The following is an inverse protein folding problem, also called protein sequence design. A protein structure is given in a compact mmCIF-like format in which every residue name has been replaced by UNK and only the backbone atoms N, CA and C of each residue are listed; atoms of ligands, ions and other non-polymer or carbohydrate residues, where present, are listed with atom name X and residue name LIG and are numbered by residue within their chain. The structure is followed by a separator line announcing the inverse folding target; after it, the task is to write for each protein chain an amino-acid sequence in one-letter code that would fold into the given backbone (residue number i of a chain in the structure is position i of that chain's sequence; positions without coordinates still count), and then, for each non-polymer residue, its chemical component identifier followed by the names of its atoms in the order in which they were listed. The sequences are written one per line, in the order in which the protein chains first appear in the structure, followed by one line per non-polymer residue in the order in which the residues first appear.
data_IF_715316172460
#
_entry.id   IF_715316172460
#
_cell.length_a   1.000
_cell.length_b   1.000
_cell.length_c   1.000
_cell.angle_alpha   90.00
_cell.angle_beta   90.00
_cell.angle_gamma   90.00
#
_symmetry.space_group_name_H-M   'P 1'
#
loop_
_entity.id
_entity.type
_entity.pdbx_description
1 polymer ?
#
# COMPACT_ATOMS: atom_id res chain seq x y z
N UNK A 1 -34.03 -46.25 -28.12
CA UNK A 1 -32.24 -46.13 -28.23
C UNK A 1 -31.96 -44.94 -28.77
N UNK A 2 -30.97 -44.39 -28.52
CA UNK A 2 -30.12 -43.31 -28.68
C UNK A 2 -30.30 -41.90 -27.93
N UNK A 3 -30.22 -41.72 -26.77
CA UNK A 3 -28.97 -41.58 -26.08
C UNK A 3 -28.61 -39.80 -26.62
N UNK A 4 -28.55 -39.12 -25.79
CA UNK A 4 -28.73 -37.65 -25.55
C UNK A 4 -27.17 -37.24 -25.39
N UNK A 5 -26.87 -36.28 -25.57
CA UNK A 5 -25.37 -35.40 -25.61
C UNK A 5 -25.37 -34.21 -24.93
N UNK A 6 -25.00 -34.05 -23.42
CA UNK A 6 -25.14 -33.19 -22.73
C UNK A 6 -23.93 -32.36 -22.73
N UNK A 7 -23.73 -31.45 -23.81
CA UNK A 7 -21.93 -30.55 -23.27
C UNK A 7 -22.45 -30.01 -21.72
N UNK A 8 -22.04 -30.72 -20.77
CA UNK A 8 -21.19 -29.46 -19.96
C UNK A 8 -19.90 -29.66 -20.42
N UNK A 9 -19.47 -28.24 -20.75
CA UNK A 9 -17.99 -27.92 -21.01
C UNK A 9 -17.61 -27.34 -19.12
N UNK A 10 -17.14 -28.24 -18.38
CA UNK A 10 -16.54 -27.76 -17.04
C UNK A 10 -14.92 -27.78 -17.65
N UNK A 11 -14.85 -25.98 -17.48
CA UNK A 11 -13.17 -25.82 -17.36
C UNK A 11 -12.64 -26.14 -16.22
N UNK A 12 -12.00 -27.42 -16.64
CA UNK A 12 -10.62 -27.81 -15.66
C UNK A 12 -9.81 -26.74 -16.13
N UNK A 13 -8.84 -25.93 -16.00
CA UNK A 13 -7.64 -25.39 -15.30
C UNK A 13 -6.94 -26.43 -15.24
N UNK A 14 -5.48 -27.27 -15.86
CA UNK A 14 -5.08 -28.65 -15.37
C UNK A 14 -4.13 -27.50 -14.32
N UNK A 15 -4.07 -28.52 -13.02
CA UNK A 15 -3.83 -28.24 -11.62
C UNK A 15 -2.20 -27.55 -11.84
N UNK A 16 -1.60 -27.98 -12.40
CA UNK A 16 -0.25 -27.85 -13.12
C UNK A 16 0.22 -26.08 -13.38
N UNK A 17 -0.75 -25.59 -14.42
CA UNK A 17 -0.90 -24.63 -14.81
C UNK A 17 -1.22 -23.06 -13.86
N UNK A 18 -2.18 -23.58 -12.86
CA UNK A 18 -2.42 -22.65 -11.72
C UNK A 18 -1.25 -22.92 -11.02
N UNK A 19 -0.60 -23.67 -10.31
CA UNK A 19 0.39 -23.51 -9.58
C UNK A 19 1.80 -22.76 -10.21
N UNK A 20 1.81 -23.31 -11.42
CA UNK A 20 3.05 -22.35 -12.29
C UNK A 20 2.63 -20.75 -11.96
N UNK A 21 1.23 -20.28 -12.47
CA UNK A 21 0.99 -18.80 -12.28
C UNK A 21 1.36 -18.42 -11.00
N UNK A 22 0.69 -19.11 -10.31
CA UNK A 22 0.71 -18.80 -8.50
C UNK A 22 2.39 -18.55 -7.97
N UNK A 23 3.41 -19.36 -8.64
CA UNK A 23 4.97 -19.36 -8.45
C UNK A 23 5.75 -18.11 -8.59
N UNK A 24 4.94 -18.39 -10.07
CA UNK A 24 5.21 -16.55 -11.01
C UNK A 24 4.88 -15.37 -10.29
N UNK A 25 3.26 -15.37 -9.90
CA UNK A 25 2.78 -14.22 -8.95
C UNK A 25 3.82 -13.83 -7.92
N UNK A 26 3.77 -15.42 -7.07
CA UNK A 26 4.66 -14.98 -5.78
C UNK A 26 6.53 -14.45 -5.98
N UNK A 27 6.75 -15.15 -7.00
CA UNK A 27 8.38 -14.40 -7.05
C UNK A 27 7.98 -12.70 -7.83
N UNK A 28 7.14 -12.54 -8.52
CA UNK A 28 7.17 -11.06 -9.11
C UNK A 28 6.94 -10.09 -7.86
N UNK A 29 6.36 -10.79 -6.94
CA UNK A 29 5.84 -9.87 -5.12
C UNK A 29 7.13 -9.94 -4.29
N UNK A 30 7.75 -11.07 -5.08
CA UNK A 30 9.38 -11.24 -4.28
C UNK A 30 10.21 -10.23 -4.81
N UNK A 31 10.43 -9.89 -6.21
CA UNK A 31 11.16 -9.23 -6.83
C UNK A 31 11.13 -7.57 -6.79
N UNK A 32 9.77 -7.52 -6.82
CA UNK A 32 9.06 -5.76 -5.84
C UNK A 32 9.60 -5.95 -4.50
N UNK A 33 9.34 -6.62 -4.04
CA UNK A 33 9.81 -6.41 -1.98
C UNK A 33 11.50 -5.99 -2.13
N UNK A 34 12.08 -6.89 -3.14
CA UNK A 34 13.64 -6.47 -3.07
C UNK A 34 13.97 -5.48 -3.64
N UNK A 35 13.53 -5.13 -4.57
CA UNK A 35 13.92 -3.88 -5.28
C UNK A 35 13.83 -2.37 -4.67
N UNK A 36 12.75 -2.90 -3.65
CA UNK A 36 12.31 -1.51 -2.68
C UNK A 36 13.41 -1.36 -1.45
N UNK A 37 13.99 -2.42 -1.33
CA UNK A 37 14.75 -2.41 0.02
C UNK A 37 15.85 -1.69 0.17
N UNK A 38 16.43 -0.86 0.87
CA UNK A 38 17.68 -0.11 1.19
C UNK A 38 16.69 1.75 0.59
N UNK A 39 16.17 1.47 -0.04
CA UNK A 39 15.53 2.89 -0.55
C UNK A 39 14.54 3.81 0.65
N UNK A 40 14.96 3.17 1.96
CA UNK A 40 14.54 4.34 3.12
C UNK A 40 12.88 4.84 2.56
N UNK A 41 11.81 3.81 2.42
CA UNK A 41 10.95 4.32 1.24
C UNK A 41 11.00 5.27 0.49
N UNK A 42 11.59 5.42 -0.25
CA UNK A 42 11.79 6.09 -0.75
C UNK A 42 12.93 7.27 -1.76
N UNK A 43 13.11 7.87 -0.30
CA UNK A 43 14.24 8.79 0.22
C UNK A 43 15.33 9.04 -0.62
N UNK A 44 16.15 7.37 -0.04
CA UNK A 44 17.15 7.48 -0.90
C UNK A 44 17.32 6.65 -2.61
N UNK A 45 16.29 7.03 -2.76
CA UNK A 45 15.84 6.31 -4.40
C UNK A 45 16.59 6.89 -5.67
N UNK A 46 17.69 6.02 -6.22
CA UNK A 46 18.14 6.53 -7.39
C UNK A 46 17.44 6.55 -8.79
N UNK A 47 17.74 7.14 -10.03
CA UNK A 47 16.79 7.20 -10.93
C UNK A 47 16.78 5.51 -11.20
N UNK A 48 18.03 5.31 -11.69
CA UNK A 48 17.90 3.30 -11.77
C UNK A 48 17.22 2.69 -11.07
N UNK A 49 17.07 2.79 -9.61
CA UNK A 49 16.54 2.34 -8.88
C UNK A 49 14.84 2.32 -9.13
N UNK A 50 14.53 3.52 -9.38
CA UNK A 50 13.11 3.94 -9.57
C UNK A 50 12.44 3.51 -10.96
N UNK A 51 13.06 3.24 -12.08
CA UNK A 51 12.97 2.32 -12.99
C UNK A 51 12.98 0.99 -12.73
N UNK A 52 13.90 0.39 -11.66
CA UNK A 52 13.73 -1.17 -12.00
C UNK A 52 12.73 -1.64 -10.78
N UNK A 53 12.14 -0.37 -9.94
CA UNK A 53 10.76 -0.35 -9.38
C UNK A 53 9.61 -0.41 -10.00
N UNK A 54 9.19 0.66 -10.66
CA UNK A 54 8.42 0.66 -11.51
C UNK A 54 8.30 -0.44 -12.84
N UNK A 55 9.56 -1.41 -13.29
CA UNK A 55 9.20 -2.13 -14.10
C UNK A 55 8.73 -3.64 -13.45
N UNK A 56 9.26 -3.16 -12.08
CA UNK A 56 8.28 -4.79 -11.57
C UNK A 56 7.42 -4.52 -10.63
N UNK A 57 7.09 -3.74 -10.41
CA UNK A 57 5.19 -3.04 -10.52
C UNK A 57 4.54 -3.31 -11.44
N UNK A 58 4.89 -2.96 -12.93
CA UNK A 58 4.31 -3.15 -13.75
C UNK A 58 4.51 -4.62 -14.48
N UNK A 59 5.68 -5.46 -14.23
CA UNK A 59 5.74 -6.71 -14.67
C UNK A 59 4.58 -7.62 -13.56
N UNK A 60 4.57 -6.93 -11.97
CA UNK A 60 3.78 -7.52 -11.38
C UNK A 60 2.23 -7.54 -11.49
N UNK A 61 2.04 -6.36 -11.94
CA UNK A 61 0.17 -5.65 -12.83
C UNK A 61 -0.37 -6.70 -14.09
N UNK A 62 0.79 -7.06 -14.62
CA UNK A 62 0.89 -7.70 -15.51
C UNK A 62 0.32 -9.03 -15.22
N UNK A 63 0.36 -9.65 -13.95
CA UNK A 63 -0.31 -10.94 -13.41
C UNK A 63 -1.44 -10.84 -12.99
N UNK A 64 -1.89 -9.43 -13.11
CA UNK A 64 -3.49 -9.47 -12.99
C UNK A 64 -3.93 -9.02 -14.05
N UNK A 65 -4.16 -9.09 -15.66
CA UNK A 65 -4.44 -8.36 -16.84
C UNK A 65 -5.83 -9.64 -16.25
N UNK A 66 -6.70 -9.06 -16.82
CA UNK A 66 -8.06 -9.30 -16.74
C UNK A 66 -8.52 -10.62 -15.88
N UNK A 67 -8.13 -10.48 -14.50
CA UNK A 67 -8.94 -10.50 -13.09
C UNK A 67 -9.25 -10.30 -12.79
N UNK A 68 -10.34 -9.27 -12.92
CA UNK A 68 -11.64 -8.49 -11.85
C UNK A 68 -11.15 -7.12 -11.32
N UNK A 69 -11.79 -6.74 -11.29
CA UNK A 69 -11.66 -4.72 -10.91
C UNK A 69 -11.15 -5.09 -9.53
N UNK A 70 -10.69 -4.02 -8.86
CA UNK A 70 -10.05 -3.47 -7.44
C UNK A 70 -10.84 -4.49 -6.68
N UNK A 71 -10.88 -4.94 -5.75
CA UNK A 71 -12.08 -6.16 -4.74
C UNK A 71 -11.54 -5.16 -3.38
N UNK A 72 -13.22 -4.26 -3.32
CA UNK A 72 -12.84 -2.99 -1.79
C UNK A 72 -12.89 -4.16 -0.67
N UNK A 73 -13.20 -5.65 -0.34
CA UNK A 73 -13.37 -6.27 0.57
C UNK A 73 -11.68 -6.86 0.85
N UNK A 74 -10.99 -6.64 -0.02
CA UNK A 74 -9.46 -7.08 0.28
C UNK A 74 -9.05 -5.80 0.33
N UNK A 75 -9.04 -4.68 0.41
CA UNK A 75 -8.20 -3.72 0.33
C UNK A 75 -8.75 -2.66 1.94
N UNK A 76 -10.14 -2.91 2.42
CA UNK A 76 -10.41 -2.96 3.45
C UNK A 76 -9.50 -3.34 4.82
N UNK A 77 -9.19 -2.30 5.63
CA UNK A 77 -7.74 -3.02 6.34
C UNK A 77 -6.66 -1.81 6.44
N UNK A 78 -5.52 -2.02 7.51
CA UNK A 78 -4.45 -1.18 7.44
C UNK A 78 -3.40 -1.97 6.99
N UNK A 79 -2.70 -1.06 6.00
CA UNK A 79 -1.75 -1.12 5.05
C UNK A 79 -0.26 -0.34 6.14
N UNK A 80 0.83 -0.78 5.81
CA UNK A 80 1.44 -0.30 6.09
C UNK A 80 2.72 0.41 4.18
N UNK A 81 2.81 1.72 4.43
CA UNK A 81 3.62 2.25 3.41
C UNK A 81 5.38 1.70 3.47
N UNK A 82 5.66 0.56 2.31
CA UNK A 82 6.63 0.30 1.84
C UNK A 82 7.45 1.31 0.68
N UNK A 83 7.09 1.78 0.44
CA UNK A 83 7.88 2.64 -0.33
C UNK A 83 6.73 3.80 -1.13
N UNK A 84 7.44 5.15 -1.24
CA UNK A 84 6.53 6.21 -2.10
C UNK A 84 7.40 7.09 -3.18
N UNK A 85 6.95 7.15 -4.30
CA UNK A 85 7.80 8.16 -5.57
C UNK A 85 7.06 9.99 -4.54
N UNK A 86 6.16 10.01 -4.21
CA UNK A 86 5.43 11.11 -3.60
C UNK A 86 6.41 12.16 -2.97
N UNK A 87 6.32 13.43 -4.18
CA UNK A 87 7.21 14.39 -3.30
C UNK A 87 6.54 14.95 -2.18
N UNK A 88 5.92 14.87 -1.48
CA UNK A 88 4.85 15.18 -0.30
C UNK A 88 5.20 14.74 0.55
N UNK A 89 5.24 13.35 0.59
CA UNK A 89 5.57 12.59 1.58
C UNK A 89 7.14 12.80 1.70
N UNK A 90 7.96 12.76 0.62
CA UNK A 90 9.44 12.37 0.50
C UNK A 90 9.88 13.37 1.54
N UNK A 91 9.38 15.00 1.68
CA UNK A 91 9.46 15.86 2.08
C UNK A 91 9.53 15.60 3.69
N UNK A 92 8.40 14.69 4.13
CA UNK A 92 8.26 14.31 5.75
C UNK A 92 10.10 13.29 6.09
N UNK A 93 9.53 12.57 4.90
CA UNK A 93 10.88 11.79 5.35
C UNK A 93 12.51 12.18 5.45
N UNK A 94 12.58 12.95 4.37
CA UNK A 94 13.54 14.15 4.16
C UNK A 94 13.32 15.03 6.00
N UNK A 95 13.01 15.44 6.07
CA UNK A 95 12.78 16.36 7.84
C UNK A 95 13.14 14.97 9.00
N UNK A 96 12.36 13.82 8.47
CA UNK A 96 12.87 13.10 9.99
C UNK A 96 14.72 12.60 9.57
N UNK A 97 15.11 12.41 8.79
CA UNK A 97 16.61 12.25 7.80
C UNK A 97 17.50 13.38 8.44
N UNK A 98 17.48 15.00 8.18
CA UNK A 98 18.11 15.88 8.71
C UNK A 98 17.45 16.06 10.07
N UNK A 99 16.97 16.21 11.15
CA UNK A 99 16.54 16.38 12.08
C UNK A 99 16.72 15.38 13.14
N UNK A 100 18.05 15.22 13.92
CA UNK A 100 18.15 13.91 14.79
C UNK A 100 17.14 14.01 15.95
N UNK A 101 16.20 14.87 16.26
CA UNK A 101 15.13 14.99 17.10
C UNK A 101 13.61 14.76 16.99
N UNK A 102 13.98 14.14 15.25
CA UNK A 102 12.46 14.40 14.96
C UNK A 102 12.37 12.68 14.10
N UNK A 103 11.76 11.49 14.74
CA UNK A 103 11.50 10.53 15.02
C UNK A 103 10.52 10.29 14.22
N UNK A 104 10.20 9.68 12.80
CA UNK A 104 9.45 9.43 12.42
C UNK A 104 9.00 7.61 12.61
N UNK A 105 7.74 6.82 12.88
CA UNK A 105 6.96 5.49 12.82
C UNK A 105 6.89 5.05 11.70
N UNK A 106 6.04 3.99 11.92
CA UNK A 106 5.43 3.53 10.90
C UNK A 106 4.25 4.44 10.13
N UNK A 107 4.31 4.60 8.66
CA UNK A 107 3.36 5.09 8.21
C UNK A 107 2.45 3.98 7.66
N UNK A 108 1.20 4.51 8.40
CA UNK A 108 -0.04 3.24 8.03
C UNK A 108 -0.93 4.00 7.48
N UNK A 109 -1.51 3.37 6.21
CA UNK A 109 -3.01 3.61 5.76
C UNK A 109 -3.91 2.69 5.95
N UNK A 110 -5.01 3.17 6.46
CA UNK A 110 -6.45 2.33 6.99
C UNK A 110 -7.49 2.60 5.59
N UNK A 111 -7.79 1.64 5.14
CA UNK A 111 -8.85 2.11 3.84
C UNK A 111 -9.99 1.81 5.05
N UNK A 112 -11.06 2.40 4.90
CA UNK A 112 -12.68 1.71 5.54
C UNK A 112 -13.50 2.17 3.87
N UNK A 113 -13.83 0.96 3.62
CA UNK A 113 -14.59 0.81 2.40
C UNK A 113 -15.53 -0.85 2.79
N UNK A 114 -15.71 -1.52 3.70
CA UNK A 114 -16.34 -1.89 4.20
C UNK A 114 -17.54 -2.17 3.87
N UNK A 115 -18.06 -2.72 3.34
CA UNK A 115 -19.66 -2.54 2.28
C UNK A 115 -19.96 -1.90 1.43
N UNK A 116 -18.91 -0.84 1.35
CA UNK A 116 -19.13 0.19 0.52
C UNK A 116 -18.77 -0.68 -1.71
N UNK A 117 -19.27 0.02 -2.58
CA UNK A 117 -19.56 -0.42 -3.58
C UNK A 117 -18.31 0.20 -4.91
N UNK A 118 -18.28 1.29 -4.46
CA UNK A 118 -17.18 2.39 -5.57
C UNK A 118 -16.41 3.13 -4.98
N UNK A 119 -15.95 2.93 -3.83
CA UNK A 119 -14.81 3.70 -2.62
C UNK A 119 -15.49 3.76 -1.14
N UNK A 120 -14.69 4.81 -0.65
CA UNK A 120 -14.54 4.88 0.65
C UNK A 120 -14.02 5.54 1.74
N UNK A 121 -13.65 6.02 2.37
CA UNK A 121 -12.59 6.75 3.15
C UNK A 121 -11.10 6.20 3.52
N UNK A 122 -9.57 6.81 2.88
CA UNK A 122 -8.87 5.95 3.62
C UNK A 122 -7.91 7.34 4.47
N UNK A 123 -7.51 6.96 5.52
CA UNK A 123 -6.76 7.34 6.45
C UNK A 123 -5.37 7.43 6.54
N UNK A 124 -4.34 8.28 6.20
CA UNK A 124 -2.81 8.10 6.70
C UNK A 124 -3.10 8.68 7.76
N UNK A 125 -1.96 7.39 8.04
CA UNK A 125 -1.60 8.14 9.87
C UNK A 125 -0.47 7.79 10.40
N UNK A 126 0.85 9.34 10.46
CA UNK A 126 1.53 9.04 10.47
C UNK A 126 2.14 9.28 11.91
N UNK A 127 2.98 8.29 12.64
CA UNK A 127 3.59 8.30 13.94
C UNK A 127 4.86 9.39 13.97
N UNK A 128 5.08 9.89 14.91
CA UNK A 128 6.52 10.66 15.55
C UNK A 128 6.62 10.97 16.76
N UNK A 129 7.95 11.32 16.70
CA UNK A 129 8.01 11.43 18.08
C UNK A 129 9.41 12.31 18.62
N UNK A 130 9.19 13.34 19.42
CA UNK A 130 10.71 14.20 19.65
C UNK A 130 11.43 13.48 20.78
N UNK A 131 12.21 13.38 20.98
CA UNK A 131 13.60 12.90 21.98
C UNK A 131 13.27 13.77 23.66
N UNK A 132 13.23 13.40 24.56
CA UNK A 132 13.05 14.30 25.51
C UNK A 132 11.44 14.81 25.41
N UNK A 133 10.74 15.19 24.72
CA UNK A 133 9.97 15.92 25.21
C UNK A 133 8.51 15.44 24.32
N UNK A 134 8.36 14.02 23.36
CA UNK A 134 7.32 13.08 23.54
C UNK A 134 8.00 11.59 23.99
N UNK A 135 7.07 10.70 24.15
CA UNK A 135 6.86 9.04 23.86
C UNK A 135 7.76 9.06 22.72
N UNK A 136 8.62 7.73 22.80
CA UNK A 136 9.12 7.29 21.85
C UNK A 136 8.33 6.27 20.85
N UNK A 137 8.52 6.48 19.91
CA UNK A 137 7.60 5.76 18.54
C UNK A 137 6.50 6.52 18.47
N UNK A 138 5.69 6.73 19.66
CA UNK A 138 4.13 6.96 19.96
C UNK A 138 3.74 8.23 20.18
N UNK A 139 5.22 9.56 20.04
CA UNK A 139 4.43 10.71 20.57
C UNK A 139 3.43 11.71 19.95
N UNK A 140 3.20 11.65 18.75
CA UNK A 140 2.14 12.15 18.49
C UNK A 140 1.65 11.46 16.97
N UNK A 141 0.23 11.54 16.10
CA UNK A 141 -0.29 10.98 15.69
C UNK A 141 -0.76 11.86 14.39
N UNK A 142 -0.23 11.95 13.55
CA UNK A 142 -0.77 12.64 12.73
C UNK A 142 -1.57 11.89 11.83
N UNK A 143 -3.26 12.40 11.57
CA UNK A 143 -3.78 11.49 10.56
C UNK A 143 -4.47 12.10 9.76
N UNK A 144 -4.29 11.63 8.48
CA UNK A 144 -5.17 12.55 6.96
C UNK A 144 -5.67 11.81 6.97
N UNK A 145 -7.48 12.65 6.63
CA UNK A 145 -8.40 11.89 5.79
C UNK A 145 -8.85 12.32 4.08
N UNK A 146 -8.74 11.17 3.58
CA UNK A 146 -9.45 11.45 2.19
C UNK A 146 -10.39 10.36 1.78
N UNK A 147 -11.75 11.41 1.05
CA UNK A 147 -12.54 9.94 0.70
C UNK A 147 -11.48 9.59 -1.21
N UNK A 148 -12.20 8.20 -0.93
CA UNK A 148 -11.98 8.01 -2.47
C UNK A 148 -12.85 7.59 -3.30
N UNK A 149 -12.69 7.36 -4.72
CA UNK A 149 -13.70 6.74 -5.27
C UNK A 149 -12.53 5.96 -6.56
N UNK A 150 -13.44 4.86 -6.46
CA UNK A 150 -12.84 3.69 -8.01
C UNK A 150 -13.03 4.42 -9.04
N UNK A 151 -12.11 4.53 -9.83
CA UNK A 151 -12.09 5.71 -10.89
C UNK A 151 -12.00 4.79 -12.33
N UNK A 152 -11.12 3.83 -12.44
CA UNK A 152 -11.09 2.54 -13.28
C UNK A 152 -10.58 0.83 -12.33
N UNK A 153 -10.34 0.29 -13.34
CA UNK A 153 -10.13 -1.39 -13.45
C UNK A 153 -9.04 -1.16 -11.84
N UNK A 154 -7.89 -0.63 -11.72
CA UNK A 154 -7.23 -0.76 -10.89
C UNK A 154 -6.75 1.10 -10.01
N UNK A 155 -7.49 1.72 -10.45
CA UNK A 155 -7.09 2.90 -10.10
C UNK A 155 -8.47 3.78 -9.40
N UNK A 156 -7.95 4.78 -7.92
CA UNK A 156 -8.89 5.13 -7.49
C UNK A 156 -8.13 6.83 -7.38
N UNK A 157 -9.61 7.29 -7.26
CA UNK A 157 -9.10 9.15 -7.24
C UNK A 157 -9.39 9.46 -5.36
N UNK A 158 -8.34 10.40 -5.07
CA UNK A 158 -8.39 10.62 -3.81
C UNK A 158 -8.84 12.39 -3.43
N UNK A 159 -9.57 12.52 -2.88
CA UNK A 159 -10.18 13.70 -2.14
C UNK A 159 -9.77 14.21 -0.70
N UNK A 160 -8.88 14.78 -0.60
CA UNK A 160 -8.95 15.14 0.84
C UNK A 160 -9.28 15.94 1.80
N UNK A 161 -9.79 15.52 2.65
CA UNK A 161 -11.11 16.36 3.70
C UNK A 161 -10.41 17.07 4.76
N UNK A 162 -9.85 16.41 5.85
CA UNK A 162 -9.50 17.08 6.86
C UNK A 162 -7.97 16.32 7.44
N UNK A 163 -7.18 17.17 8.18
CA UNK A 163 -5.72 17.06 8.89
C UNK A 163 -6.02 17.56 10.15
N UNK A 164 -5.86 16.35 11.11
CA UNK A 164 -6.01 16.16 12.71
C UNK A 164 -4.17 15.82 13.22
N UNK A 165 -4.20 16.19 14.40
CA UNK A 165 -3.35 15.74 15.14
C UNK A 165 -3.86 15.36 16.17
N UNK A 166 -3.65 14.33 16.77
CA UNK A 166 -4.19 13.34 17.79
C UNK A 166 -2.95 12.42 18.85
N UNK A 167 -3.64 12.05 19.55
CA UNK A 167 -2.86 11.07 20.61
C UNK A 167 -1.14 11.75 20.85
N UNK A 168 -1.29 12.68 21.57
CA UNK A 168 0.08 13.72 21.87
C UNK A 168 0.47 13.34 23.06
N UNK A 169 1.27 12.33 22.97
CA UNK A 169 2.21 11.44 25.03
C UNK A 169 3.24 12.27 24.68
N UNK A 170 3.17 13.07 26.25
CA UNK A 170 4.28 13.71 26.51
C UNK A 170 5.23 12.71 27.28
N UNK A 171 6.67 13.10 27.26
CA UNK A 171 7.50 11.94 27.83
C UNK A 171 7.20 12.22 29.52
N UNK A 172 7.18 11.34 30.11
CA UNK A 172 7.54 11.18 31.69
C UNK A 172 8.65 11.66 32.45
N UNK A 173 10.07 12.43 31.27
CA UNK A 173 11.11 12.28 32.01
C UNK A 173 11.44 14.25 32.10
N UNK A 174 10.64 14.78 32.17
CA UNK A 174 10.46 16.18 32.04
C UNK A 174 10.88 17.16 33.67
#
# INVERSE_FOLDING_TARGET
MKSGLSWRSLSLVPCALKAYYDYELENKKHLLLTSIQDTQRGLLTTTNQCSCIEEALVSLEGCNIGCHPINLSNLDGTWRLQYTSSSDVLILLQAVATFPFFQVGQIFQKFECCHQSNGGVIRYVVRWSIPNLLEEQEGATLLVSAKFNVVFVYNIYLQFQEITIQDINISEEL
#
